data_IF_144986023005
#
_entry.id   IF_144986023005
#
_cell.length_a   1.000
_cell.length_b   1.000
_cell.length_c   1.000
_cell.angle_alpha   90.00
_cell.angle_beta   90.00
_cell.angle_gamma   90.00
#
_symmetry.space_group_name_H-M   'P 1'
#
loop_
_entity.id
_entity.type
_entity.pdbx_description
1 polymer ?
#
# COMPACT_ATOMS: atom_id res chain seq x y z
N UNK A 1 29.64 -18.49 -0.64
CA UNK A 1 27.76 -18.35 -0.61
C UNK A 1 27.41 -17.22 -0.13
N UNK A 2 26.65 -16.24 -0.31
CA UNK A 2 25.88 -15.38 0.15
C UNK A 2 25.38 -15.78 1.40
N UNK A 3 25.27 -14.87 2.98
CA UNK A 3 24.48 -15.51 3.85
C UNK A 3 22.78 -14.83 4.03
N UNK A 4 22.53 -14.33 4.82
CA UNK A 4 21.08 -13.77 5.09
C UNK A 4 21.28 -12.47 5.77
N UNK A 5 22.57 -12.43 6.76
CA UNK A 5 23.20 -11.03 7.03
C UNK A 5 24.12 -10.20 6.23
N UNK A 6 24.44 -10.63 5.30
CA UNK A 6 24.94 -9.84 3.94
C UNK A 6 23.93 -9.05 3.70
N UNK A 7 24.90 -7.39 3.28
CA UNK A 7 24.53 -6.73 2.64
C UNK A 7 23.95 -7.14 1.38
N UNK A 8 23.04 -6.04 0.45
CA UNK A 8 22.71 -6.95 -0.57
C UNK A 8 21.81 -5.29 -0.96
N UNK A 9 21.95 -5.43 -2.13
CA UNK A 9 21.30 -3.78 -3.03
C UNK A 9 20.32 -4.25 -3.80
N UNK A 10 19.18 -3.60 -4.12
CA UNK A 10 18.25 -3.80 -4.79
C UNK A 10 17.96 -2.26 -6.02
N UNK A 11 18.54 -2.72 -7.19
CA UNK A 11 18.65 -1.30 -7.99
C UNK A 11 19.12 0.08 -6.99
N UNK A 12 20.30 0.06 -6.64
CA UNK A 12 20.73 0.90 -5.81
C UNK A 12 20.16 1.90 -4.34
N UNK A 13 18.97 0.48 -3.93
CA UNK A 13 18.73 0.25 -2.47
C UNK A 13 19.40 -0.41 -1.94
N UNK A 14 20.47 -0.11 -1.06
CA UNK A 14 21.42 -0.63 -0.22
C UNK A 14 20.51 -0.82 1.25
N UNK A 15 20.64 -2.69 1.24
CA UNK A 15 19.84 -3.15 2.83
C UNK A 15 21.02 -4.06 3.44
N UNK A 16 20.79 -3.38 4.77
CA UNK A 16 22.46 -4.17 6.01
C UNK A 16 22.18 -5.38 5.77
N UNK A 17 21.18 -6.33 5.01
CA UNK A 17 20.75 -7.39 5.19
C UNK A 17 19.79 -8.50 4.55
N UNK A 18 19.17 -9.42 4.16
CA UNK A 18 18.57 -9.99 3.17
C UNK A 18 17.19 -10.31 3.85
N UNK A 19 16.87 -9.59 4.64
CA UNK A 19 15.75 -10.05 5.55
C UNK A 19 14.49 -8.37 5.64
N UNK A 20 13.11 -9.31 5.31
CA UNK A 20 12.23 -8.43 4.55
C UNK A 20 11.38 -8.51 5.45
N UNK A 21 10.69 -7.30 6.29
CA UNK A 21 9.49 -7.53 7.12
C UNK A 21 8.15 -7.39 6.17
N UNK A 22 7.56 -8.41 5.92
CA UNK A 22 6.45 -8.47 5.06
C UNK A 22 5.28 -7.26 5.36
N UNK A 23 5.14 -6.90 4.41
CA UNK A 23 3.52 -5.60 4.47
C UNK A 23 2.41 -6.51 5.32
N UNK A 24 2.21 -5.82 6.33
CA UNK A 24 1.30 -6.29 7.36
C UNK A 24 0.37 -5.58 8.02
N UNK A 25 -0.76 -5.12 8.39
CA UNK A 25 -1.65 -4.27 8.48
C UNK A 25 -1.51 -4.44 9.99
N UNK A 26 -1.26 -3.02 10.98
CA UNK A 26 -0.58 -2.71 12.20
C UNK A 26 -1.54 -1.98 12.71
N UNK A 27 -2.46 -1.39 12.36
CA UNK A 27 -4.00 -0.83 12.48
C UNK A 27 -3.39 0.94 12.91
N UNK A 28 -2.70 1.16 12.95
CA UNK A 28 -1.83 2.29 13.55
C UNK A 28 -1.88 3.41 13.31
N UNK A 29 -2.11 3.83 11.98
CA UNK A 29 -3.05 5.15 10.97
C UNK A 29 -4.21 5.95 11.59
N UNK A 30 -4.34 6.87 11.90
CA UNK A 30 -5.30 7.97 11.90
C UNK A 30 -6.54 7.36 10.86
N UNK A 31 -7.59 8.71 10.87
CA UNK A 31 -8.79 7.95 10.15
C UNK A 31 -8.64 8.67 9.09
N UNK A 32 -7.76 9.61 8.69
CA UNK A 32 -7.45 10.10 6.84
C UNK A 32 -5.91 9.73 6.51
N UNK A 33 -5.67 8.08 7.38
CA UNK A 33 -4.56 7.75 6.88
C UNK A 33 -2.96 8.16 7.10
N UNK A 34 -3.14 8.89 7.73
CA UNK A 34 -1.79 9.50 8.25
C UNK A 34 -0.62 8.59 9.46
N UNK A 35 0.32 8.35 8.98
CA UNK A 35 1.05 7.50 10.33
C UNK A 35 1.23 7.90 11.17
N UNK A 36 0.53 7.57 12.51
CA UNK A 36 0.49 7.84 13.96
C UNK A 36 2.16 7.65 14.17
N UNK A 37 2.59 8.63 15.81
CA UNK A 37 4.10 7.99 16.23
C UNK A 37 4.07 6.37 16.80
N UNK A 38 3.02 5.74 16.66
CA UNK A 38 2.87 4.41 17.25
C UNK A 38 3.00 3.50 16.12
N UNK A 39 2.72 3.91 14.57
CA UNK A 39 3.54 3.44 13.36
C UNK A 39 4.96 3.65 13.44
N UNK A 40 5.44 4.77 13.48
CA UNK A 40 6.34 5.10 13.30
C UNK A 40 7.65 4.67 14.22
N UNK A 41 7.00 4.41 15.47
CA UNK A 41 8.19 3.84 16.71
C UNK A 41 8.16 2.52 16.27
N UNK A 42 7.20 1.40 15.71
CA UNK A 42 6.80 0.26 15.22
C UNK A 42 8.03 0.17 14.26
N UNK A 43 8.22 0.54 13.41
CA UNK A 43 9.13 1.01 12.10
C UNK A 43 10.55 1.17 12.58
N UNK A 44 10.92 2.12 13.73
CA UNK A 44 12.01 2.29 14.30
C UNK A 44 12.23 0.99 15.28
N UNK A 45 11.58 0.29 15.66
CA UNK A 45 11.86 -0.58 16.58
C UNK A 45 12.26 -2.26 16.07
N UNK A 46 11.73 -2.34 14.52
CA UNK A 46 11.64 -2.89 13.61
C UNK A 46 13.35 -2.90 12.52
N UNK A 47 13.79 -1.46 12.43
CA UNK A 47 14.62 -1.49 12.53
C UNK A 47 15.55 -1.52 13.21
N UNK A 48 15.70 -1.18 14.36
CA UNK A 48 16.64 -1.55 15.21
C UNK A 48 17.02 -2.50 15.51
N UNK A 49 16.25 -3.76 15.26
CA UNK A 49 16.01 -4.96 15.41
C UNK A 49 16.66 -5.66 14.48
N UNK A 50 17.16 -5.08 13.65
CA UNK A 50 18.02 -5.12 12.28
C UNK A 50 17.20 -5.93 11.20
N UNK A 51 15.65 -5.74 10.86
CA UNK A 51 15.33 -5.74 9.95
C UNK A 51 15.97 -4.65 8.67
N UNK A 52 16.23 -5.73 7.40
CA UNK A 52 16.95 -4.81 6.16
C UNK A 52 15.91 -4.41 5.12
N UNK A 53 14.83 -4.52 5.32
CA UNK A 53 14.02 -3.67 4.59
C UNK A 53 12.43 -3.86 5.45
N UNK A 54 11.85 -2.60 5.53
CA UNK A 54 10.39 -2.86 6.24
C UNK A 54 9.36 -1.97 4.52
N UNK A 55 8.79 -3.32 4.28
CA UNK A 55 7.53 -2.94 3.61
C UNK A 55 6.35 -2.72 4.70
N UNK A 56 5.16 -1.66 3.72
CA UNK A 56 4.57 -1.16 5.02
C UNK A 56 3.16 -1.90 5.13
N UNK A 57 2.31 -1.68 5.69
CA UNK A 57 1.10 -2.45 5.13
C UNK A 57 0.62 -1.86 4.25
N UNK A 58 -0.85 -2.33 3.59
CA UNK A 58 -1.46 -1.71 2.86
C UNK A 58 -2.01 -0.30 3.00
N UNK A 59 -1.54 0.30 1.53
CA UNK A 59 -1.24 1.86 1.87
C UNK A 59 -2.03 2.64 0.86
N UNK A 60 -3.66 2.99 0.71
CA UNK A 60 -4.63 3.34 0.13
C UNK A 60 -4.22 4.51 -1.02
N UNK A 61 -3.93 4.14 -1.83
CA UNK A 61 -3.60 5.49 -3.31
C UNK A 61 -4.75 6.65 -3.35
N UNK A 62 -6.08 6.42 -2.76
CA UNK A 62 -7.48 6.95 -3.06
C UNK A 62 -8.61 6.38 -2.03
N UNK A 63 -8.83 7.85 -1.26
CA UNK A 63 -9.86 7.62 -0.29
C UNK A 63 -10.86 6.56 -0.32
N UNK A 64 -11.52 6.49 -1.48
CA UNK A 64 -12.57 5.35 -2.32
C UNK A 64 -11.70 4.18 -1.97
N UNK A 65 -10.21 4.19 -2.48
CA UNK A 65 -9.67 3.10 -2.56
C UNK A 65 -9.20 2.02 -1.22
N UNK A 66 -9.98 2.73 -0.10
CA UNK A 66 -9.46 2.59 1.66
C UNK A 66 -10.08 0.91 1.82
N UNK A 67 -9.73 0.07 2.16
CA UNK A 67 -10.14 -1.57 2.07
C UNK A 67 -10.67 -1.22 3.67
N UNK A 68 -12.05 -2.11 3.81
CA UNK A 68 -12.91 -2.23 5.07
C UNK A 68 -12.75 -2.23 6.55
N UNK A 69 -11.05 -2.21 6.61
CA UNK A 69 -10.12 -2.00 8.04
C UNK A 69 -9.94 -0.39 8.98
N UNK A 70 -9.67 -0.35 9.68
CA UNK A 70 -9.20 0.66 10.79
C UNK A 70 -7.86 1.02 10.09
N UNK A 71 -7.35 2.50 10.40
CA UNK A 71 -6.13 2.61 10.68
C UNK A 71 -5.42 1.86 9.67
N UNK A 72 -5.38 2.10 8.28
CA UNK A 72 -4.85 1.82 7.37
C UNK A 72 -4.29 2.96 6.91
N UNK A 73 -3.00 3.17 6.89
CA UNK A 73 -2.39 3.88 5.87
C UNK A 73 -2.53 4.54 4.56
N UNK A 74 -2.50 6.03 4.27
CA UNK A 74 -2.82 6.27 2.78
C UNK A 74 -1.74 7.31 2.19
N UNK A 75 -2.07 7.20 1.20
CA UNK A 75 -1.13 8.04 0.70
C UNK A 75 -1.30 9.18 -0.51
N UNK A 76 -2.47 9.31 -0.57
CA UNK A 76 -3.51 10.38 -1.55
C UNK A 76 -3.59 11.26 -1.57
N UNK A 77 -2.75 12.34 -0.55
CA UNK A 77 -2.54 13.71 -0.36
C UNK A 77 -1.28 14.48 -0.02
N UNK A 78 -0.85 15.15 -0.74
CA UNK A 78 0.66 15.90 -0.53
C UNK A 78 0.93 16.06 0.87
N UNK A 79 -0.61 16.97 1.28
CA UNK A 79 -0.30 17.11 2.98
C UNK A 79 0.05 16.49 4.28
N UNK A 80 0.53 14.74 3.80
CA UNK A 80 1.72 13.62 4.59
C UNK A 80 2.68 13.75 4.21
N UNK A 81 2.83 14.40 3.59
CA UNK A 81 4.62 14.79 3.30
C UNK A 81 5.24 14.64 4.93
N UNK A 82 4.93 15.72 5.70
CA UNK A 82 5.59 15.56 7.14
C UNK A 82 5.46 14.36 8.02
N UNK A 83 4.68 13.67 7.32
CA UNK A 83 4.38 12.34 8.68
C UNK A 83 5.48 11.67 8.12
N UNK A 84 5.44 11.12 6.77
CA UNK A 84 6.17 10.14 5.60
C UNK A 84 7.37 10.37 5.56
N UNK A 85 8.00 11.68 5.84
CA UNK A 85 9.02 12.06 5.76
C UNK A 85 9.73 12.11 7.72
N UNK A 86 9.03 12.35 8.48
CA UNK A 86 9.12 11.57 9.68
C UNK A 86 9.48 9.93 9.98
N UNK A 87 8.56 9.05 8.90
CA UNK A 87 8.62 7.87 9.44
C UNK A 87 10.06 7.21 8.49
N UNK A 88 10.17 7.78 7.51
CA UNK A 88 11.20 7.58 6.43
C UNK A 88 12.71 7.64 7.44
N UNK A 89 12.79 8.83 8.00
CA UNK A 89 13.87 9.42 8.99
C UNK A 89 14.36 8.51 10.00
N UNK A 90 12.88 7.98 10.65
CA UNK A 90 12.85 7.27 12.07
C UNK A 90 13.12 5.44 11.63
N UNK A 91 13.11 5.48 10.12
CA UNK A 91 13.66 4.17 9.90
C UNK A 91 15.05 3.65 9.43
N UNK A 92 15.58 5.21 8.66
CA UNK A 92 17.11 5.57 8.06
C UNK A 92 18.02 5.83 9.28
N UNK A 93 17.28 6.58 10.29
CA UNK A 93 18.04 6.35 11.42
C UNK A 93 18.59 5.31 12.66
N UNK A 94 17.34 4.27 11.98
CA UNK A 94 17.88 3.13 12.82
C UNK A 94 18.31 2.18 11.70
N UNK A 95 19.17 2.38 10.84
CA UNK A 95 19.75 1.54 9.77
C UNK A 95 18.55 0.66 9.40
N UNK A 96 17.43 1.14 9.20
CA UNK A 96 16.89 0.28 8.23
C UNK A 96 16.59 0.77 6.86
N UNK A 97 15.90 0.36 6.48
CA UNK A 97 14.99 0.53 5.00
C UNK A 97 13.95 0.55 5.17
N UNK A 98 12.72 1.16 4.00
CA UNK A 98 11.53 1.33 4.18
C UNK A 98 10.53 1.56 2.24
N UNK A 99 9.66 0.57 2.36
CA UNK A 99 9.04 0.76 1.24
C UNK A 99 7.88 0.63 1.06
N UNK A 100 6.70 1.54 0.79
CA UNK A 100 5.29 1.61 0.87
C UNK A 100 4.84 1.11 0.13
N UNK A 101 3.75 -0.07 0.20
CA UNK A 101 2.38 -0.97 -0.40
C UNK A 101 1.44 -0.16 -0.96
N UNK A 102 1.74 0.10 -1.85
CA UNK A 102 0.69 1.21 -2.56
C UNK A 102 -0.55 -0.09 -3.19
N UNK A 103 -1.97 0.46 -2.64
CA UNK A 103 -2.98 -0.63 -2.70
C UNK A 103 -4.03 0.19 -3.20
N UNK A 104 -5.16 -0.29 -3.78
CA UNK A 104 -6.68 -0.12 -3.55
C UNK A 104 -7.15 -1.15 -3.54
N UNK A 105 -8.42 -0.89 -2.71
CA UNK A 105 -9.30 -2.15 -1.84
C UNK A 105 -10.28 -2.50 -2.80
N UNK A 106 -10.77 -1.89 -3.84
CA UNK A 106 -11.75 -2.25 -5.43
C UNK A 106 -12.54 -3.23 -4.67
N UNK A 107 -13.10 -3.85 -5.06
CA UNK A 107 -14.04 -4.62 -4.23
C UNK A 107 -14.23 -4.91 -2.91
N UNK A 108 -13.03 -5.16 -2.09
CA UNK A 108 -12.75 -5.28 -0.93
C UNK A 108 -12.89 -3.74 -0.05
N UNK A 109 -13.08 -2.49 -0.86
CA UNK A 109 -13.72 -1.32 -0.05
C UNK A 109 -15.33 -1.90 0.66
N UNK A 110 -15.87 -0.62 1.20
CA UNK A 110 -17.23 -0.56 1.08
C UNK A 110 -17.32 0.75 1.84
N UNK A 111 -18.87 1.08 1.54
CA UNK A 111 -19.80 2.52 1.40
C UNK A 111 -19.42 3.35 2.79
N UNK A 112 -19.02 2.50 3.78
CA UNK A 112 -19.01 3.21 5.32
C UNK A 112 -17.62 3.54 5.11
N UNK A 113 -16.41 3.10 4.96
CA UNK A 113 -15.06 3.72 5.37
C UNK A 113 -14.58 4.56 3.98
N UNK A 114 -15.15 4.15 2.36
CA UNK A 114 -14.98 4.64 1.29
C UNK A 114 -15.59 6.05 1.13
N UNK A 115 -16.97 5.80 1.96
CA UNK A 115 -17.65 7.12 1.14
C UNK A 115 -18.47 7.00 -0.11
N UNK A 116 -18.20 6.10 -0.89
CA UNK A 116 -19.27 5.51 -2.36
C UNK A 116 -19.02 3.96 -2.20
N UNK A 117 -20.00 3.68 -3.31
CA UNK A 117 -20.01 2.05 -3.80
C UNK A 117 -18.95 1.47 -4.03
N UNK A 118 -18.12 0.30 -3.64
CA UNK A 118 -16.72 -0.11 -3.97
C UNK A 118 -17.00 -0.50 -5.79
N UNK A 119 -15.72 -0.05 -6.27
CA UNK A 119 -14.93 -0.60 -7.51
C UNK A 119 -14.97 -1.41 -7.81
N UNK A 120 -15.08 -2.47 -8.86
CA UNK A 120 -14.30 -3.59 -9.36
C UNK A 120 -13.81 -3.94 -10.98
N UNK A 121 -13.16 -4.71 -11.21
CA UNK A 121 -13.33 -4.86 -12.76
C UNK A 121 -14.76 -5.42 -13.31
N UNK A 122 -15.56 -5.77 -12.59
CA UNK A 122 -16.96 -6.19 -12.70
C UNK A 122 -17.71 -6.45 -11.85
N UNK A 123 -19.17 -6.10 -11.96
CA UNK A 123 -20.24 -6.15 -10.87
C UNK A 123 -20.69 -7.54 -10.29
N UNK A 124 -19.71 -8.04 -9.90
CA UNK A 124 -19.52 -9.27 -9.01
C UNK A 124 -19.47 -9.61 -7.86
N UNK A 125 -20.39 -10.26 -7.16
CA UNK A 125 -20.57 -10.62 -5.30
C UNK A 125 -19.78 -11.53 -5.26
N UNK A 126 -18.31 -11.51 -4.41
CA UNK A 126 -17.69 -12.68 -3.93
C UNK A 126 -17.75 -12.39 -2.35
N UNK A 127 -17.69 -13.73 -1.37
CA UNK A 127 -17.60 -13.64 0.05
C UNK A 127 -16.75 -12.95 0.60
N UNK A 128 -15.32 -12.02 -0.18
CA UNK A 128 -14.58 -11.57 0.41
C UNK A 128 -15.24 -10.00 0.07
N UNK A 129 -15.92 -9.53 -0.44
CA UNK A 129 -16.33 -8.52 -0.87
C UNK A 129 -18.09 -8.15 0.21
N UNK A 130 -17.56 -6.57 0.80
CA UNK A 130 -18.62 -6.81 2.10
C UNK A 130 -20.05 -6.47 1.59
N UNK A 131 -19.71 -5.66 -0.07
CA UNK A 131 -21.07 -5.35 -0.61
C UNK A 131 -20.91 -5.77 -2.19
N UNK A 132 -21.91 -5.66 -2.72
CA UNK A 132 -21.81 -5.18 -4.41
C UNK A 132 -20.94 -4.42 -5.02
N UNK A 133 -19.70 -4.37 -5.53
CA UNK A 133 -19.10 -3.22 -6.46
C UNK A 133 -19.64 -3.49 -7.62
N UNK A 134 -19.47 -1.77 -8.26
CA UNK A 134 -19.93 -1.12 -8.98
C UNK A 134 -18.81 -1.63 -10.13
N UNK A 135 -18.72 -1.48 -11.50
CA UNK A 135 -18.02 -2.04 -12.92
C UNK A 135 -17.17 -0.93 -12.74
N UNK A 136 -15.97 -0.70 -12.70
CA UNK A 136 -15.44 0.22 -13.25
C UNK A 136 -15.66 0.83 -15.03
N UNK A 137 -15.79 1.89 -14.68
CA UNK A 137 -15.49 2.42 -16.59
C UNK A 137 -13.90 2.83 -16.78
N UNK A 138 -13.42 2.67 -18.35
CA UNK A 138 -12.36 3.29 -18.62
C UNK A 138 -11.57 4.40 -18.15
N UNK A 139 -12.17 5.39 -17.99
CA UNK A 139 -11.96 6.65 -16.94
C UNK A 139 -11.26 6.42 -15.40
N UNK A 140 -12.36 5.67 -14.95
CA UNK A 140 -12.08 5.33 -13.37
C UNK A 140 -10.42 4.63 -13.38
N UNK A 141 -10.61 3.65 -14.55
CA UNK A 141 -9.08 2.80 -14.56
C UNK A 141 -7.84 3.70 -15.11
N UNK A 142 -8.01 4.54 -15.84
CA UNK A 142 -7.13 5.69 -16.11
C UNK A 142 -6.83 6.62 -14.25
N UNK A 143 -7.73 6.86 -13.86
CA UNK A 143 -7.45 7.57 -12.78
C UNK A 143 -6.97 7.08 -11.58
N UNK A 144 -7.07 5.90 -11.49
CA UNK A 144 -6.87 4.76 -10.35
C UNK A 144 -5.03 4.45 -10.63
N UNK A 145 -5.03 4.52 -12.46
CA UNK A 145 -3.46 4.21 -12.66
C UNK A 145 -2.81 5.46 -12.37
N UNK A 146 -3.52 6.90 -12.49
CA UNK A 146 -2.60 8.01 -12.20
C UNK A 146 -2.91 7.84 -10.85
N UNK A 147 -3.32 7.59 -9.46
CA UNK A 147 -3.50 7.95 -8.46
C UNK A 147 -2.20 6.79 -7.99
N UNK A 148 -1.79 5.73 -8.49
CA UNK A 148 -0.76 4.78 -8.11
C UNK A 148 0.70 5.40 -8.14
N UNK A 149 0.74 5.92 -9.99
CA UNK A 149 2.04 6.78 -9.89
C UNK A 149 1.97 8.04 -9.39
N UNK A 150 1.13 8.38 -8.73
CA UNK A 150 0.97 9.58 -7.62
C UNK A 150 1.68 9.30 -6.11
N UNK A 151 1.06 8.30 -5.76
CA UNK A 151 1.58 7.36 -4.70
C UNK A 151 3.12 7.32 -4.89
N UNK A 152 3.48 6.21 -6.23
CA UNK A 152 5.04 6.35 -6.32
C UNK A 152 5.42 7.52 -6.46
N UNK A 153 5.24 8.89 -6.98
CA UNK A 153 6.08 9.98 -6.75
C UNK A 153 5.78 10.54 -5.57
N UNK A 154 5.21 10.23 -4.55
CA UNK A 154 4.89 10.91 -3.41
C UNK A 154 5.59 9.97 -2.59
N UNK A 155 5.84 9.02 -2.62
CA UNK A 155 6.97 8.27 -1.41
C UNK A 155 8.41 8.29 -1.86
N UNK A 156 8.48 8.63 -3.18
CA UNK A 156 10.11 8.93 -3.52
C UNK A 156 10.47 10.61 -3.15
N UNK A 157 9.60 11.11 -2.92
CA UNK A 157 9.67 12.50 -2.64
C UNK A 157 10.01 12.91 -0.80
N UNK A 158 9.24 12.18 -0.49
CA UNK A 158 9.06 11.97 0.94
C UNK A 158 10.16 10.86 1.46
N UNK A 159 11.34 10.52 0.63
CA UNK A 159 12.23 9.83 1.47
C UNK A 159 12.13 8.24 1.39
N UNK A 160 10.89 7.88 1.19
CA UNK A 160 11.21 6.57 1.17
C UNK A 160 11.48 5.68 -0.15
N UNK A 161 12.36 4.68 0.37
CA UNK A 161 13.46 3.88 -0.97
C UNK A 161 13.07 3.20 -2.26
N UNK A 162 11.42 2.72 -1.84
CA UNK A 162 11.06 2.30 -2.75
C UNK A 162 9.14 1.87 -2.56
N UNK A 163 8.49 1.59 -3.73
CA UNK A 163 6.99 0.77 -3.46
C UNK A 163 7.00 -0.33 -4.04
N UNK A 164 6.39 -1.11 -3.14
CA UNK A 164 5.51 -2.21 -3.75
C UNK A 164 3.89 -2.14 -4.23
N UNK A 165 3.62 -2.68 -5.53
CA UNK A 165 2.26 -2.68 -6.06
C UNK A 165 1.58 -3.92 -5.38
N UNK A 166 0.73 -3.49 -5.43
CA UNK A 166 -0.53 -4.85 -4.03
C UNK A 166 -1.18 -5.46 -5.22
N UNK A 167 -0.91 -6.44 -5.89
CA UNK A 167 -1.23 -7.20 -6.52
C UNK A 167 -1.91 -9.10 -6.36
N UNK A 168 -2.03 -8.63 -5.11
CA UNK A 168 -2.36 -10.26 -4.46
C UNK A 168 -3.97 -10.08 -3.72
N UNK A 169 -4.15 -11.13 -3.13
CA UNK A 169 -5.15 -11.04 -1.97
C UNK A 169 -6.50 -10.53 -2.23
N UNK A 170 -7.03 -10.69 -3.25
CA UNK A 170 -8.40 -10.33 -4.42
C UNK A 170 -8.36 -8.51 -3.82
N UNK A 171 -7.22 -7.93 -3.86
CA UNK A 171 -7.42 -6.22 -4.19
C UNK A 171 -7.05 -6.22 -5.16
N UNK A 172 -7.44 -4.69 -5.67
CA UNK A 172 -8.07 -4.21 -6.86
C UNK A 172 -7.47 -5.07 -8.13
N UNK A 173 -5.66 -4.97 -7.76
CA UNK A 173 -5.07 -5.51 -9.04
C UNK A 173 -5.28 -6.74 -9.55
N UNK A 174 -5.20 -7.69 -7.97
CA UNK A 174 -5.47 -9.39 -8.26
C UNK A 174 -7.11 -9.23 -8.57
N UNK A 175 -7.95 -8.16 -8.55
CA UNK A 175 -9.80 -8.50 -9.36
C UNK A 175 -9.58 -8.55 -10.47
N UNK A 176 -8.63 -7.37 -11.02
CA UNK A 176 -8.27 -7.40 -12.78
C UNK A 176 -7.37 -8.55 -13.32
N UNK A 177 -6.90 -9.69 -12.53
CA UNK A 177 -5.76 -11.02 -12.87
C UNK A 177 -6.88 -11.88 -12.87
N UNK A 178 -7.94 -12.11 -12.17
CA UNK A 178 -8.61 -13.26 -11.11
C UNK A 178 -9.66 -13.52 -12.17
N UNK A 179 -9.96 -14.86 -12.74
CA UNK A 179 -11.25 -14.83 -14.02
C UNK A 179 -12.17 -14.76 -12.53
N UNK A 180 -11.98 -15.15 -11.52
CA UNK A 180 -13.59 -14.99 -10.63
C UNK A 180 -13.91 -13.55 -10.78
N UNK A 181 -13.43 -13.02 -10.69
CA UNK A 181 -13.52 -11.75 -10.07
C UNK A 181 -13.69 -10.10 -11.37
N UNK A 182 -12.53 -10.73 -12.88
CA UNK A 182 -12.90 -10.33 -13.65
C UNK A 182 -13.82 -10.84 -14.82
N UNK A 183 -15.25 -10.41 -15.17
CA UNK A 183 -15.74 -10.67 -16.15
C UNK A 183 -16.23 -10.02 -17.37
N UNK A 184 -14.80 -9.48 -17.79
CA UNK A 184 -15.02 -8.11 -18.62
C UNK A 184 -14.74 -8.69 -19.89
N UNK A 185 -15.21 -7.89 -21.38
CA UNK A 185 -15.16 -7.84 -22.52
C UNK A 185 -14.11 -7.23 -23.27
N UNK A 186 -13.89 -6.26 -23.23
CA UNK A 186 -12.84 -5.00 -23.42
C UNK A 186 -11.41 -5.21 -23.27
N UNK A 187 -10.71 -4.35 -23.18
CA UNK A 187 -9.22 -4.39 -23.54
C UNK A 187 -8.74 -5.18 -21.75
N UNK A 188 -9.46 -4.82 -20.75
CA UNK A 188 -9.12 -4.72 -19.59
C UNK A 188 -9.63 -6.58 -19.06
#
# INVERSE_FOLDING_TARGET
>A
MATVFEETAMNGMVMNNRMIRSATWEGMCDQDGRPTEKLINCYRDLAQGGIGLIISGLTFVLPEGKAFFPGIMGIHSDDFAKDYENLANAVHDAGGTVAIQLAHGGGQSNSTYAGRQPLAPSAVQVDQFPEMPAELTKEEIIDIISAFGEGARRAKAWGVDGVQLHGAHGFLINQFLSPLTNRRTDEY
#
